data_IF_114342844765
#
_entry.id   IF_114342844765
#
_cell.length_a   1.000
_cell.length_b   1.000
_cell.length_c   1.000
_cell.angle_alpha   90.00
_cell.angle_beta   90.00
_cell.angle_gamma   90.00
#
_symmetry.space_group_name_H-M   'P 1'
#
loop_
_entity.id
_entity.type
_entity.pdbx_description
1 polymer ?
#
# COMPACT_ATOMS: atom_id res chain seq x y z
N UNK A 1 23.60 -11.73 -1.38
CA UNK A 1 22.77 -10.90 -2.43
C UNK A 1 22.67 -11.44 -3.48
N UNK A 2 21.46 -11.99 -3.18
CA UNK A 2 20.66 -12.63 -4.73
C UNK A 2 21.13 -11.92 -5.89
N UNK A 3 21.65 -12.91 -7.17
CA UNK A 3 21.50 -12.58 -8.47
C UNK A 3 20.99 -11.07 -8.89
N UNK A 4 20.95 -10.04 -9.71
CA UNK A 4 20.37 -9.37 -10.23
C UNK A 4 18.63 -10.30 -10.84
N UNK A 5 19.23 -11.45 -11.57
CA UNK A 5 18.16 -11.54 -12.33
C UNK A 5 17.40 -12.25 -11.63
N UNK A 6 17.58 -12.93 -10.25
CA UNK A 6 16.26 -13.76 -8.86
C UNK A 6 15.62 -12.43 -8.72
N UNK A 7 16.38 -11.22 -8.67
CA UNK A 7 15.65 -9.99 -8.12
C UNK A 7 14.59 -9.14 -8.89
N UNK A 8 15.27 -9.19 -10.27
CA UNK A 8 14.25 -8.82 -11.08
C UNK A 8 13.01 -9.31 -11.37
N UNK A 9 13.01 -10.89 -11.63
CA UNK A 9 12.08 -11.51 -11.18
C UNK A 9 11.10 -11.40 -10.00
N UNK A 10 11.65 -11.09 -9.34
CA UNK A 10 10.60 -10.96 -7.80
C UNK A 10 10.15 -9.16 -8.17
N UNK A 11 11.10 -8.40 -8.62
CA UNK A 11 10.10 -7.51 -9.31
C UNK A 11 8.78 -7.19 -10.06
N UNK A 12 9.27 -8.13 -11.42
CA UNK A 12 8.46 -8.41 -12.59
C UNK A 12 7.66 -9.91 -12.18
N UNK A 13 7.37 -10.20 -11.34
CA UNK A 13 6.44 -11.44 -10.99
C UNK A 13 4.89 -11.83 -12.28
N UNK A 14 4.86 -10.86 -13.61
CA UNK A 14 3.99 -10.86 -14.14
C UNK A 14 4.67 -10.08 -15.96
N UNK A 15 5.87 -10.55 -15.78
CA UNK A 15 6.82 -10.08 -17.06
C UNK A 15 6.65 -8.86 -17.04
N UNK A 16 7.95 -7.76 -18.01
CA UNK A 16 7.95 -6.57 -18.14
C UNK A 16 6.66 -6.09 -18.43
N UNK A 17 6.93 -4.67 -18.22
CA UNK A 17 6.53 -3.50 -17.55
C UNK A 17 5.40 -3.29 -19.04
N UNK A 18 6.04 -2.98 -19.75
CA UNK A 18 5.63 -2.75 -21.48
C UNK A 18 5.10 -3.81 -22.23
N UNK A 19 5.37 -5.38 -21.58
CA UNK A 19 5.01 -6.40 -22.46
C UNK A 19 4.63 -7.43 -21.32
N UNK A 20 3.38 -7.17 -20.25
CA UNK A 20 2.83 -7.96 -18.97
C UNK A 20 2.66 -9.72 -19.64
N UNK A 21 3.20 -10.30 -19.21
CA UNK A 21 2.85 -12.10 -19.09
C UNK A 21 0.96 -11.98 -19.37
N UNK A 22 0.46 -11.37 -18.60
CA UNK A 22 -1.09 -11.78 -18.08
C UNK A 22 -1.64 -10.61 -18.51
N UNK A 23 -3.14 -10.46 -18.59
CA UNK A 23 -3.71 -8.94 -18.52
C UNK A 23 -3.88 -8.17 -17.75
N UNK A 24 -3.73 -6.93 -18.06
CA UNK A 24 -3.73 -6.27 -17.21
C UNK A 24 -4.90 -5.73 -15.59
N UNK A 25 -6.58 -6.19 -16.29
CA UNK A 25 -7.75 -6.20 -15.13
C UNK A 25 -7.02 -7.55 -13.83
N UNK A 26 -6.13 -8.75 -14.27
CA UNK A 26 -6.08 -9.99 -13.52
C UNK A 26 -4.41 -9.07 -12.84
N UNK A 27 -3.76 -8.83 -13.40
CA UNK A 27 -2.58 -8.29 -12.77
C UNK A 27 -3.32 -7.26 -11.47
N UNK A 28 -3.93 -6.32 -11.70
CA UNK A 28 -4.38 -5.41 -11.14
C UNK A 28 -5.07 -5.99 -10.19
N UNK A 29 -6.14 -7.21 -10.38
CA UNK A 29 -7.20 -7.27 -9.06
C UNK A 29 -5.71 -8.68 -8.48
N UNK A 30 -5.03 -9.39 -8.39
CA UNK A 30 -4.25 -10.03 -7.42
C UNK A 30 -3.05 -9.16 -7.02
N UNK A 31 -2.31 -7.82 -7.93
CA UNK A 31 -1.95 -6.97 -6.86
C UNK A 31 -2.94 -6.70 -5.57
N UNK A 32 -3.94 -5.83 -5.79
CA UNK A 32 -5.09 -6.02 -4.95
C UNK A 32 -5.20 -6.12 -4.14
N UNK A 33 -5.66 -7.72 -4.41
CA UNK A 33 -6.19 -8.58 -3.43
C UNK A 33 -4.76 -9.12 -2.41
N UNK A 34 -3.65 -8.90 -2.91
CA UNK A 34 -2.60 -9.53 -1.82
C UNK A 34 -2.52 -8.04 -0.96
N UNK A 35 -2.54 -7.27 -1.29
CA UNK A 35 -2.27 -5.98 -0.16
C UNK A 35 -3.53 -5.97 0.56
N UNK A 36 -4.58 -5.86 -0.18
CA UNK A 36 -5.45 -6.26 1.02
C UNK A 36 -6.11 -7.07 1.85
N UNK A 37 -4.86 -8.49 1.68
CA UNK A 37 -4.88 -9.90 2.62
C UNK A 37 -3.80 -9.51 3.50
N UNK A 38 -2.63 -8.68 3.26
CA UNK A 38 -1.44 -8.35 3.85
C UNK A 38 -1.92 -7.34 5.12
N UNK A 39 -2.80 -6.36 4.71
CA UNK A 39 -3.47 -4.49 5.46
C UNK A 39 -4.17 -5.81 6.42
N UNK A 40 -4.87 -6.77 6.17
CA UNK A 40 -6.25 -6.86 7.00
C UNK A 40 -5.59 -7.81 8.12
N UNK A 41 -4.46 -8.90 7.86
CA UNK A 41 -3.74 -9.59 8.62
C UNK A 41 -2.73 -8.78 9.43
N UNK A 42 -2.02 -7.21 9.10
CA UNK A 42 -1.49 -6.39 9.75
C UNK A 42 -1.97 -5.48 10.94
N UNK A 43 -2.97 -5.22 10.50
CA UNK A 43 -4.25 -4.45 11.02
C UNK A 43 -4.84 -4.92 12.21
N UNK A 44 -5.03 -6.62 11.91
CA UNK A 44 -5.53 -6.95 12.97
C UNK A 44 -4.27 -7.60 14.04
N UNK A 45 -3.34 -7.95 13.91
CA UNK A 45 -2.10 -7.72 14.91
C UNK A 45 -2.06 -6.66 15.62
N UNK A 46 -1.80 -5.51 14.63
CA UNK A 46 -1.23 -4.43 15.16
C UNK A 46 -2.37 -3.81 16.08
N UNK A 47 -3.97 -4.32 16.00
CA UNK A 47 -5.29 -4.04 16.78
C UNK A 47 -4.56 -4.76 17.96
N UNK A 48 -4.34 -6.10 17.88
CA UNK A 48 -4.46 -7.02 18.75
C UNK A 48 -3.40 -6.23 20.19
N UNK A 49 -1.97 -5.77 19.67
CA UNK A 49 -0.80 -5.19 20.26
C UNK A 49 -1.01 -3.80 20.91
N UNK A 50 -2.34 -3.18 20.33
CA UNK A 50 -2.77 -2.22 21.10
C UNK A 50 -3.66 -2.56 22.26
N UNK A 51 -4.51 -4.08 22.06
CA UNK A 51 -5.12 -3.95 23.11
C UNK A 51 -4.51 -4.29 24.00
N UNK A 52 -2.95 -5.13 24.36
CA UNK A 52 -2.11 -6.05 25.20
C UNK A 52 -1.77 -4.73 25.92
N UNK A 53 -1.25 -3.66 25.46
CA UNK A 53 -1.46 -2.40 25.87
C UNK A 53 0.47 -2.31 26.39
N UNK A 54 0.86 -1.21 26.66
CA UNK A 54 2.54 -0.73 27.25
C UNK A 54 3.06 -1.47 28.13
N UNK A 55 2.08 -2.15 28.73
CA UNK A 55 2.79 -2.51 29.68
C UNK A 55 3.04 -4.20 29.61
N UNK A 56 2.27 -4.84 28.76
CA UNK A 56 2.44 -6.06 28.66
C UNK A 56 3.67 -5.90 27.33
N UNK A 57 3.84 -5.17 26.40
CA UNK A 57 4.65 -4.50 25.53
C UNK A 57 6.57 -4.52 26.04
N UNK A 58 6.36 -4.42 27.62
CA UNK A 58 7.31 -4.09 28.41
C UNK A 58 8.03 -2.70 27.81
N UNK A 59 6.95 -1.73 27.79
CA UNK A 59 6.77 -0.04 27.09
C UNK A 59 6.32 0.63 28.18
N UNK A 60 6.44 0.29 29.48
CA UNK A 60 5.62 0.92 30.65
C UNK A 60 6.16 2.40 30.36
N UNK A 61 7.78 2.95 30.23
CA UNK A 61 8.50 4.09 30.52
C UNK A 61 8.50 5.08 29.36
N UNK A 62 8.12 4.74 28.49
CA UNK A 62 7.40 5.26 26.87
C UNK A 62 6.61 4.85 26.56
N UNK A 63 5.65 4.96 27.56
CA UNK A 63 3.62 4.37 26.98
C UNK A 63 3.46 5.69 25.98
N UNK A 64 3.49 7.12 26.20
CA UNK A 64 2.51 7.87 25.25
C UNK A 64 3.28 7.74 24.19
N UNK A 65 4.27 7.53 23.87
CA UNK A 65 5.37 7.01 22.46
C UNK A 65 4.84 6.03 21.86
N UNK A 66 4.64 4.83 22.55
CA UNK A 66 4.09 3.62 22.89
C UNK A 66 2.58 3.67 22.01
N UNK A 67 2.10 4.47 22.85
CA UNK A 67 0.45 4.58 22.46
C UNK A 67 0.20 5.16 20.93
N UNK A 68 1.00 6.05 20.98
CA UNK A 68 1.04 7.06 19.60
C UNK A 68 1.83 6.60 18.23
N UNK A 69 2.63 5.54 18.55
CA UNK A 69 3.13 4.62 17.76
C UNK A 69 2.61 3.45 17.27
N UNK A 70 1.65 3.23 17.93
CA UNK A 70 0.80 1.76 17.35
C UNK A 70 -0.43 2.01 17.12
N UNK A 71 -0.70 3.43 17.80
CA UNK A 71 -2.13 3.75 16.97
C UNK A 71 -1.93 4.64 15.13
N UNK A 72 -0.65 5.11 15.21
CA UNK A 72 -0.18 5.42 13.75
C UNK A 72 0.13 4.60 12.78
N UNK A 73 0.45 3.30 13.60
CA UNK A 73 0.76 1.64 12.48
C UNK A 73 -0.48 1.70 12.20
N UNK A 74 -2.08 1.65 12.96
CA UNK A 74 -3.12 1.16 12.70
C UNK A 74 -3.70 2.10 11.49
N UNK A 75 -3.38 3.63 11.47
CA UNK A 75 -3.73 4.94 10.92
C UNK A 75 -3.16 4.21 9.14
N UNK A 76 -1.74 3.42 9.50
CA UNK A 76 -1.20 2.99 8.26
C UNK A 76 -1.87 2.18 7.43
N UNK A 77 -1.73 1.19 8.10
CA UNK A 77 -2.73 0.34 7.68
C UNK A 77 -4.36 0.70 6.92
N UNK A 78 -5.08 1.61 7.47
CA UNK A 78 -6.01 1.84 7.06
C UNK A 78 -6.09 2.81 5.99
N UNK A 79 -4.56 3.65 5.79
CA UNK A 79 -4.29 4.63 4.28
C UNK A 79 -4.20 3.85 3.22
N UNK A 80 -3.30 2.34 3.84
CA UNK A 80 -3.12 1.28 2.32
C UNK A 80 -4.49 0.67 2.42
N UNK A 81 -4.69 0.39 2.87
CA UNK A 81 -5.80 -0.56 2.48
C UNK A 81 -7.02 0.59 1.44
N UNK A 82 -7.42 1.70 2.03
CA UNK A 82 -7.69 2.78 1.19
C UNK A 82 -7.10 2.90 -0.32
N UNK A 83 -6.50 2.69 -0.64
CA UNK A 83 -5.01 2.98 -1.71
C UNK A 83 -5.49 1.64 -2.35
N UNK A 84 -4.84 0.82 -2.16
CA UNK A 84 -5.72 -0.77 -2.82
C UNK A 84 -6.88 -1.04 -2.77
N UNK A 85 -7.60 -0.24 -2.74
CA UNK A 85 -9.24 -0.45 -2.62
C UNK A 85 -9.65 0.83 -3.91
N UNK A 86 -8.98 1.43 -4.13
CA UNK A 86 -8.87 2.55 -4.64
C UNK A 86 -8.66 2.43 -6.10
N UNK A 87 -7.56 1.38 -6.48
CA UNK A 87 -6.55 0.52 -7.35
C UNK A 87 -7.71 -0.64 -7.92
N UNK A 88 -8.41 -1.22 -6.75
CA UNK A 88 -9.07 -2.45 -6.85
C UNK A 88 -10.27 -2.07 -8.33
N UNK A 89 -10.67 -0.73 -7.95
CA UNK A 89 -12.01 -0.38 -8.47
C UNK A 89 -11.61 -0.24 -10.10
N UNK A 90 -10.17 -0.14 -10.47
CA UNK A 90 -9.64 -0.21 -12.25
C UNK A 90 -9.87 -1.60 -12.33
N UNK A 91 -9.83 -2.57 -11.87
CA UNK A 91 -10.49 -3.44 -12.41
C UNK A 91 -11.60 -3.87 -12.87
N UNK A 92 -12.38 -3.25 -12.82
CA UNK A 92 -14.12 -3.10 -13.16
C UNK A 92 -14.72 -1.92 -14.09
N UNK A 93 -13.62 -1.49 -14.50
CA UNK A 93 -13.82 -0.52 -15.71
C UNK A 93 -13.70 -0.79 -16.80
N UNK A 94 -14.67 -1.21 -17.47
CA UNK A 94 -15.03 -1.30 -19.08
C UNK A 94 -13.79 -0.74 -19.69
N UNK A 95 -13.40 0.80 -19.38
CA UNK A 95 -12.25 1.27 -19.84
C UNK A 95 -11.15 1.23 -19.69
N UNK A 96 -10.69 0.59 -19.05
CA UNK A 96 -9.39 0.46 -18.43
C UNK A 96 -7.84 0.30 -19.15
N UNK A 97 -8.11 0.44 -20.36
CA UNK A 97 -7.10 0.13 -21.29
C UNK A 97 -7.09 2.02 -21.83
N UNK A 98 -8.14 2.57 -21.82
CA UNK A 98 -8.24 4.12 -21.90
C UNK A 98 -8.06 5.05 -20.65
N UNK A 99 -8.61 4.33 -19.51
CA UNK A 99 -7.92 5.28 -18.41
C UNK A 99 -6.63 5.19 -18.11
N UNK A 100 -5.94 3.72 -18.78
CA UNK A 100 -4.56 3.52 -18.58
C UNK A 100 -3.46 4.49 -19.67
N UNK A 101 -4.38 4.87 -20.52
CA UNK A 101 -3.58 5.48 -22.02
C UNK A 101 -3.98 7.42 -21.58
N UNK A 102 -5.10 7.44 -21.16
CA UNK A 102 -5.47 9.20 -20.87
C UNK A 102 -5.05 9.46 -19.56
N UNK A 103 -5.47 8.54 -18.52
CA UNK A 103 -5.21 9.05 -17.15
C UNK A 103 -3.58 8.13 -16.67
N UNK A 104 -3.37 9.11 -16.06
CA UNK A 104 -2.02 8.35 -14.81
C UNK A 104 -2.51 8.16 -13.30
N UNK A 105 -1.61 7.22 -12.71
CA UNK A 105 -1.75 6.86 -11.60
C UNK A 105 -0.63 8.25 -10.89
N UNK A 106 -0.91 8.91 -9.79
CA UNK A 106 -0.28 9.61 -9.18
C UNK A 106 -0.21 9.32 -7.82
N UNK A 107 1.16 9.17 -7.23
CA UNK A 107 1.08 8.76 -5.97
C UNK A 107 1.63 10.56 -5.51
N UNK A 108 0.57 10.88 -4.46
CA UNK A 108 0.80 12.51 -3.92
C UNK A 108 1.93 11.96 -3.13
N UNK A 109 2.51 13.36 -2.94
CA UNK A 109 3.62 13.45 -2.20
C UNK A 109 2.99 13.01 -0.95
N UNK A 110 3.72 12.62 0.03
CA UNK A 110 3.83 12.91 1.67
C UNK A 110 4.27 13.96 2.36
N UNK A 111 3.01 14.80 2.04
CA UNK A 111 3.57 16.12 2.80
C UNK A 111 4.42 16.08 4.27
N UNK A 112 5.87 16.35 4.42
CA UNK A 112 6.31 16.95 5.85
C UNK A 112 5.37 17.14 6.53
N UNK A 113 5.62 15.74 7.86
CA UNK A 113 5.32 16.37 9.27
C UNK A 113 3.43 15.83 9.03
N UNK A 114 3.10 15.34 7.63
CA UNK A 114 1.73 14.27 7.50
C UNK A 114 1.95 13.15 7.89
N UNK A 115 2.73 12.27 7.77
CA UNK A 115 3.12 11.15 7.94
C UNK A 115 2.42 10.22 9.33
N UNK A 116 1.88 9.37 9.45
CA UNK A 116 1.20 8.60 10.17
C UNK A 116 2.89 8.14 11.13
N UNK A 117 3.50 7.52 10.43
CA UNK A 117 4.92 7.20 10.94
C UNK A 117 5.82 7.46 10.51
N UNK A 118 7.07 7.67 11.53
CA UNK A 118 8.33 8.30 10.49
C UNK A 118 9.64 7.28 9.80
N UNK A 119 9.08 5.91 9.63
CA UNK A 119 9.90 4.89 9.02
C UNK A 119 8.75 4.19 7.84
N UNK A 120 7.25 4.80 7.95
CA UNK A 120 6.33 4.24 6.84
C UNK A 120 5.49 5.63 6.15
N UNK A 121 5.57 5.58 5.10
CA UNK A 121 5.08 6.49 3.86
C UNK A 121 4.07 6.25 3.60
N UNK A 122 2.75 6.12 3.81
CA UNK A 122 1.68 6.03 2.18
C UNK A 122 1.25 6.66 1.92
N UNK A 123 1.13 6.78 0.54
CA UNK A 123 0.84 8.03 -0.41
C UNK A 123 -0.18 7.78 -1.01
N UNK A 124 -0.67 8.69 -0.57
CA UNK A 124 -2.60 8.85 -1.20
C UNK A 124 -2.35 8.38 -2.74
N UNK A 125 -3.26 7.21 -3.02
CA UNK A 125 -3.44 7.20 -4.73
C UNK A 125 -3.90 8.00 -5.47
N UNK A 126 -3.62 8.54 -6.37
CA UNK A 126 -4.62 9.78 -6.89
C UNK A 126 -5.00 8.84 -8.45
N UNK A 127 -5.87 9.12 -9.46
CA UNK A 127 -5.87 8.76 -10.62
C UNK A 127 -6.41 10.11 -11.47
N UNK A 128 -5.31 10.57 -12.15
CA UNK A 128 -5.37 11.81 -12.57
C UNK A 128 -5.04 11.61 -14.15
N UNK A 129 -5.99 13.43 -15.25
CA UNK A 129 -5.52 12.80 -16.69
C UNK A 129 -4.07 13.42 -16.88
N UNK A 130 -3.05 12.40 -18.00
CA UNK A 130 -1.68 12.56 -18.10
C UNK A 130 -1.09 13.90 -18.59
N UNK A 131 -2.39 14.65 -18.60
CA UNK A 131 -1.92 15.81 -19.18
C UNK A 131 -1.43 17.11 -17.88
N UNK A 132 -1.66 16.28 -16.43
CA UNK A 132 -1.54 16.86 -15.25
C UNK A 132 -0.47 16.38 -14.63
N UNK A 133 0.40 15.09 -14.92
CA UNK A 133 1.55 14.46 -14.53
C UNK A 133 2.27 15.14 -14.97
#
# INVERSE_FOLDING_TARGET
MPPFEEFDKDLHPFGPYDAPDRPLPEIIYRLTHDVENMVKEAKSEIAALKKLGAKAAKSEGVKEAWDKNVQNALLSCIATGLAGAKLAKLTRAENLAEIVQQKGVKMGEAEPGKKYHDWWIVPKVEVVDKSAL
#
